data_IF_823579063449
#
_entry.id   IF_823579063449
#
_cell.length_a   1.000
_cell.length_b   1.000
_cell.length_c   1.000
_cell.angle_alpha   90.00
_cell.angle_beta   90.00
_cell.angle_gamma   90.00
#
_symmetry.space_group_name_H-M   'P 1'
#
loop_
_entity.id
_entity.type
_entity.pdbx_description
1 polymer ?
#
# COMPACT_ATOMS: atom_id res chain seq x y z
N UNK A 1 -32.84 -15.86 -0.08
CA UNK A 1 -33.21 -16.46 -1.44
C UNK A 1 -32.07 -18.10 -1.79
N UNK A 2 -32.59 -18.57 -2.61
CA UNK A 2 -32.02 -20.28 -3.09
C UNK A 2 -31.62 -19.99 -4.12
N UNK A 3 -30.37 -20.07 -4.99
CA UNK A 3 -29.42 -19.74 -6.34
C UNK A 3 -29.64 -21.00 -6.95
N UNK A 4 -29.98 -21.28 -7.79
CA UNK A 4 -30.33 -22.19 -8.82
C UNK A 4 -29.65 -22.03 -10.06
N UNK A 5 -29.34 -23.14 -11.03
CA UNK A 5 -28.77 -23.42 -12.27
C UNK A 5 -29.24 -22.54 -13.26
N UNK A 6 -29.55 -21.54 -14.40
CA UNK A 6 -29.65 -21.00 -15.27
C UNK A 6 -30.77 -19.23 -14.54
N UNK A 7 -30.21 -19.46 -13.57
CA UNK A 7 -30.59 -18.10 -13.07
C UNK A 7 -29.75 -16.74 -13.47
N UNK A 8 -30.07 -15.43 -13.86
CA UNK A 8 -29.52 -14.59 -14.31
C UNK A 8 -29.17 -13.67 -13.28
N UNK A 9 -28.40 -13.13 -12.88
CA UNK A 9 -27.63 -12.30 -11.98
C UNK A 9 -26.81 -11.41 -12.26
N UNK A 10 -26.79 -10.26 -11.22
CA UNK A 10 -26.29 -9.10 -11.26
C UNK A 10 -24.72 -9.52 -10.82
N UNK A 11 -23.71 -9.65 -11.44
CA UNK A 11 -22.73 -9.47 -10.50
C UNK A 11 -21.68 -7.88 -10.53
N UNK A 12 -21.76 -7.52 -9.40
CA UNK A 12 -20.97 -5.88 -8.83
C UNK A 12 -19.71 -6.27 -8.32
N UNK A 13 -19.15 -5.36 -9.11
CA UNK A 13 -17.62 -5.37 -8.65
C UNK A 13 -17.18 -4.91 -7.04
N UNK A 14 -16.04 -4.22 -6.45
CA UNK A 14 -16.28 -3.66 -5.53
C UNK A 14 -16.18 -1.86 -5.50
N UNK A 15 -16.23 -1.55 -6.85
CA UNK A 15 -16.21 0.07 -7.19
C UNK A 15 -17.34 0.06 -7.87
N UNK A 16 -18.47 -0.48 -7.41
CA UNK A 16 -19.58 -0.02 -8.12
C UNK A 16 -21.01 0.56 -7.09
N UNK A 17 -21.27 1.74 -7.97
CA UNK A 17 -22.24 2.66 -6.86
C UNK A 17 -23.59 2.66 -8.03
N UNK A 18 -24.75 2.54 -7.30
CA UNK A 18 -26.24 2.65 -8.42
C UNK A 18 -26.38 3.97 -9.03
N UNK A 19 -25.12 4.72 -9.07
CA UNK A 19 -25.46 6.16 -9.66
C UNK A 19 -24.40 6.05 -10.63
N UNK A 20 -23.08 4.54 -10.83
CA UNK A 20 -22.50 4.52 -11.93
C UNK A 20 -22.07 3.03 -12.05
N UNK A 21 -22.67 2.61 -13.59
CA UNK A 21 -22.94 0.87 -13.58
C UNK A 21 -21.40 0.30 -14.10
N UNK A 22 -20.84 0.96 -14.35
CA UNK A 22 -19.24 0.84 -14.79
C UNK A 22 -18.83 -0.50 -14.23
N UNK A 23 -19.11 -0.80 -12.85
CA UNK A 23 -18.32 -2.11 -12.30
C UNK A 23 -19.33 -2.86 -12.55
N UNK A 24 -20.48 -3.58 -13.08
CA UNK A 24 -21.71 -4.22 -13.08
C UNK A 24 -21.34 -5.13 -14.80
N UNK A 25 -21.77 -6.58 -14.03
CA UNK A 25 -21.87 -7.54 -15.20
C UNK A 25 -23.33 -8.28 -14.89
N UNK A 26 -23.70 -8.42 -16.53
CA UNK A 26 -24.95 -9.71 -16.27
C UNK A 26 -24.76 -11.04 -16.28
N UNK A 27 -24.49 -12.14 -16.22
CA UNK A 27 -24.19 -12.99 -15.48
C UNK A 27 -24.95 -14.33 -15.45
N UNK A 28 -24.69 -15.22 -16.36
CA UNK A 28 -26.12 -16.45 -16.00
C UNK A 28 -25.06 -17.49 -14.93
N UNK A 29 -25.82 -18.24 -14.18
CA UNK A 29 -25.47 -19.64 -13.12
C UNK A 29 -25.41 -20.67 -14.26
N UNK A 30 -24.32 -21.12 -14.95
CA UNK A 30 -24.04 -21.95 -15.28
C UNK A 30 -24.42 -23.90 -14.47
N UNK A 31 -23.51 -23.68 -13.69
CA UNK A 31 -23.58 -24.82 -12.55
C UNK A 31 -23.59 -24.43 -11.26
N UNK A 32 -24.57 -25.44 -10.09
CA UNK A 32 -23.98 -24.83 -8.95
C UNK A 32 -23.81 -26.37 -7.99
N UNK A 33 -22.88 -26.14 -7.19
CA UNK A 33 -22.05 -27.33 -6.22
C UNK A 33 -22.03 -27.07 -5.16
N UNK A 34 -22.27 -28.01 -4.61
CA UNK A 34 -21.44 -27.87 -2.81
C UNK A 34 -20.36 -28.51 -2.59
N UNK A 35 -19.18 -28.23 -2.33
CA UNK A 35 -18.19 -28.72 -1.82
C UNK A 35 -18.12 -29.50 -0.71
N UNK A 36 -17.63 -30.92 -0.66
CA UNK A 36 -17.37 -31.77 0.08
C UNK A 36 -15.89 -31.87 0.33
N UNK A 37 -15.27 -31.20 0.72
CA UNK A 37 -13.82 -30.92 1.17
C UNK A 37 -13.18 -31.59 -0.61
N UNK A 38 -12.49 -32.54 -0.51
CA UNK A 38 -12.18 -33.23 -2.09
C UNK A 38 -13.10 -33.10 -3.25
N UNK A 39 -14.40 -33.29 -3.38
CA UNK A 39 -15.39 -33.74 -3.93
C UNK A 39 -16.11 -32.64 -4.28
N UNK A 40 -16.85 -32.14 -5.09
CA UNK A 40 -17.60 -31.32 -5.15
C UNK A 40 -19.21 -32.15 -5.70
N UNK A 41 -20.09 -31.95 -5.35
CA UNK A 41 -21.32 -32.69 -6.05
C UNK A 41 -21.62 -31.39 -6.39
N UNK A 42 -22.66 -31.61 -8.19
CA UNK A 42 -23.68 -30.98 -8.46
C UNK A 42 -25.07 -31.23 -7.81
N UNK A 43 -25.62 -29.65 -8.05
CA UNK A 43 -26.89 -29.51 -6.96
C UNK A 43 -27.98 -28.37 -7.48
N UNK A 44 -29.37 -28.87 -7.93
CA UNK A 44 -30.10 -28.32 -8.79
C UNK A 44 -30.21 -26.64 -7.85
N UNK A 45 -30.17 -26.56 -6.56
CA UNK A 45 -29.84 -25.12 -6.00
C UNK A 45 -29.57 -25.34 -4.28
N UNK A 46 -28.97 -24.00 -4.02
CA UNK A 46 -28.53 -24.08 -3.10
C UNK A 46 -29.07 -23.18 -1.86
N UNK A 47 -29.78 -23.19 -0.74
CA UNK A 47 -30.73 -21.97 -0.14
C UNK A 47 -29.46 -21.26 0.76
N UNK A 48 -30.49 -20.01 0.90
CA UNK A 48 -29.83 -19.10 1.87
C UNK A 48 -28.92 -19.79 3.06
N UNK A 49 -27.88 -19.26 3.34
CA UNK A 49 -27.26 -19.59 4.89
C UNK A 49 -26.21 -20.87 4.55
N UNK A 50 -25.78 -21.89 2.98
CA UNK A 50 -25.54 -22.40 2.47
C UNK A 50 -23.91 -21.43 1.95
N UNK A 51 -23.17 -22.56 1.61
CA UNK A 51 -21.73 -22.03 0.94
C UNK A 51 -22.06 -23.00 -0.44
N UNK A 52 -22.29 -22.12 -1.24
CA UNK A 52 -22.15 -22.64 -3.18
C UNK A 52 -21.28 -22.41 -3.58
N UNK A 53 -20.19 -23.30 -4.92
CA UNK A 53 -19.51 -23.04 -5.78
C UNK A 53 -20.27 -23.06 -6.92
N UNK A 54 -20.19 -21.51 -7.75
CA UNK A 54 -20.95 -21.17 -8.81
C UNK A 54 -20.26 -21.51 -10.11
N UNK A 55 -20.28 -21.92 -11.49
CA UNK A 55 -19.96 -21.62 -12.88
C UNK A 55 -20.63 -20.51 -13.28
N UNK A 56 -19.42 -20.24 -14.10
CA UNK A 56 -20.26 -19.36 -15.25
C UNK A 56 -20.90 -17.39 -14.96
N UNK A 57 -20.12 -17.02 -13.57
CA UNK A 57 -20.09 -15.75 -12.99
C UNK A 57 -18.67 -15.23 -12.70
N UNK A 58 -17.75 -15.88 -12.95
CA UNK A 58 -16.56 -15.27 -12.63
C UNK A 58 -15.58 -14.58 -13.89
N UNK A 59 -16.33 -14.30 -14.94
CA UNK A 59 -15.35 -13.99 -15.80
C UNK A 59 -15.09 -12.31 -15.81
N UNK A 60 -16.21 -11.26 -15.06
CA UNK A 60 -15.85 -9.84 -14.56
C UNK A 60 -15.49 -9.97 -13.17
N UNK A 61 -15.31 -11.03 -12.40
CA UNK A 61 -14.75 -10.58 -10.85
C UNK A 61 -13.39 -10.50 -10.80
N UNK A 62 -13.05 -9.61 -10.12
CA UNK A 62 -11.30 -9.52 -9.93
C UNK A 62 -10.84 -10.24 -9.00
N UNK A 63 -11.24 -9.95 -7.47
CA UNK A 63 -11.69 -10.44 -6.51
C UNK A 63 -12.49 -10.95 -5.87
N UNK A 64 -13.46 -10.03 -5.46
CA UNK A 64 -14.43 -10.08 -4.88
C UNK A 64 -15.90 -9.41 -5.33
N UNK A 65 -16.76 -10.25 -5.84
CA UNK A 65 -18.04 -9.50 -5.81
C UNK A 65 -19.14 -9.96 -5.14
N UNK A 66 -20.06 -9.03 -5.52
CA UNK A 66 -21.45 -9.15 -4.82
C UNK A 66 -22.76 -9.58 -6.03
N UNK A 67 -23.31 -11.02 -5.61
CA UNK A 67 -23.93 -10.88 -6.63
C UNK A 67 -25.77 -10.55 -6.26
N UNK A 68 -26.43 -10.26 -7.00
CA UNK A 68 -27.97 -9.53 -6.65
C UNK A 68 -28.87 -10.42 -7.81
N UNK A 69 -30.28 -10.22 -7.46
CA UNK A 69 -30.55 -11.14 -8.87
C UNK A 69 -31.21 -10.09 -10.08
N UNK A 70 -31.27 -10.18 -11.19
CA UNK A 70 -31.35 -9.52 -11.96
C UNK A 70 -32.20 -8.71 -12.11
N UNK A 71 -33.37 -9.09 -11.91
CA UNK A 71 -35.04 -8.15 -11.25
C UNK A 71 -34.68 -7.54 -10.40
N UNK A 72 -33.75 -7.50 -9.81
CA UNK A 72 -33.54 -6.30 -8.75
C UNK A 72 -33.62 -4.54 -8.93
N UNK A 73 -34.32 -3.44 -8.95
CA UNK A 73 -33.56 -2.19 -9.25
C UNK A 73 -32.36 -1.52 -8.87
N UNK A 74 -32.19 -0.95 -9.37
CA UNK A 74 -30.43 -0.34 -9.39
C UNK A 74 -30.46 0.11 -7.65
N UNK A 75 -31.23 0.87 -7.39
CA UNK A 75 -31.26 1.77 -6.27
C UNK A 75 -31.37 0.44 -4.86
N UNK A 76 -31.84 -0.61 -5.51
CA UNK A 76 -32.05 -1.75 -4.20
C UNK A 76 -30.58 -2.81 -4.04
N UNK A 77 -30.02 -2.24 -5.00
CA UNK A 77 -28.31 -3.15 -5.55
C UNK A 77 -27.45 -2.46 -4.72
N UNK A 78 -26.41 -3.06 -3.72
CA UNK A 78 -25.20 -3.03 -3.18
C UNK A 78 -24.52 -3.47 -2.62
N UNK A 79 -23.34 -2.92 -3.32
CA UNK A 79 -22.02 -4.24 -2.95
C UNK A 79 -21.93 -4.31 -1.31
N UNK A 80 -21.93 -5.86 -0.92
CA UNK A 80 -21.10 -5.64 -0.04
C UNK A 80 -19.80 -5.69 0.74
N UNK A 81 -19.30 -5.11 1.47
CA UNK A 81 -18.89 -4.49 1.95
C UNK A 81 -17.34 -5.92 1.81
N UNK A 82 -15.83 -5.14 0.92
CA UNK A 82 -14.79 -6.41 0.71
C UNK A 82 -14.25 -6.95 2.30
N UNK A 83 -14.08 -8.00 2.20
CA UNK A 83 -13.47 -8.50 3.54
C UNK A 83 -11.86 -7.71 3.65
N UNK A 84 -11.72 -7.10 5.01
CA UNK A 84 -10.98 -6.81 5.41
C UNK A 84 -9.87 -7.99 6.19
N UNK A 85 -8.28 -8.33 5.82
CA UNK A 85 -7.63 -9.02 6.20
C UNK A 85 -6.15 -8.40 7.19
N UNK A 86 -6.25 -9.25 8.16
CA UNK A 86 -5.60 -8.59 9.30
C UNK A 86 -3.94 -8.09 8.63
N UNK A 87 -3.61 -9.12 8.02
CA UNK A 87 -2.02 -9.01 6.90
C UNK A 87 -2.25 -8.19 6.27
N UNK A 88 -1.24 -7.27 6.09
CA UNK A 88 -0.90 -6.95 4.32
C UNK A 88 0.28 -7.86 4.05
N UNK A 89 0.51 -7.50 2.17
CA UNK A 89 1.46 -8.07 1.59
C UNK A 89 2.33 -7.09 1.62
N UNK A 90 3.67 -8.03 1.91
CA UNK A 90 5.19 -6.58 1.94
C UNK A 90 6.19 -7.32 0.97
N UNK A 91 5.73 -8.37 0.48
CA UNK A 91 7.24 -9.21 -0.17
C UNK A 91 6.92 -9.09 -1.65
N UNK A 92 7.26 -8.46 -2.36
CA UNK A 92 7.17 -8.07 -4.15
C UNK A 92 8.34 -9.26 -4.79
N UNK A 93 7.91 -9.54 -6.25
CA UNK A 93 8.78 -10.29 -7.22
C UNK A 93 8.07 -10.14 -8.43
N UNK A 94 8.91 -9.46 -8.93
CA UNK A 94 8.66 -9.11 -10.87
C UNK A 94 8.85 -10.49 -11.72
N UNK A 95 8.24 -10.96 -12.30
CA UNK A 95 7.71 -11.72 -13.19
C UNK A 95 7.56 -11.80 -14.52
N UNK A 96 8.38 -12.38 -15.42
CA UNK A 96 8.30 -11.99 -17.01
C UNK A 96 8.16 -13.73 -17.50
N UNK A 97 7.52 -13.70 -18.62
CA UNK A 97 7.68 -15.41 -19.36
C UNK A 97 8.72 -15.24 -20.10
N UNK A 98 9.52 -16.88 -20.06
CA UNK A 98 10.96 -16.62 -20.57
C UNK A 98 10.17 -16.68 -22.08
N UNK A 99 9.71 -16.96 -22.75
CA UNK A 99 9.34 -16.25 -24.04
C UNK A 99 8.31 -15.18 -24.14
N UNK A 100 8.36 -14.08 -24.81
CA UNK A 100 7.45 -12.71 -25.01
C UNK A 100 6.61 -13.21 -25.33
N UNK A 101 6.20 -14.40 -26.49
CA UNK A 101 5.03 -14.51 -27.28
C UNK A 101 4.20 -15.05 -26.59
N UNK A 102 4.80 -15.95 -24.96
CA UNK A 102 3.92 -16.32 -24.46
C UNK A 102 2.82 -14.90 -23.39
N UNK A 103 3.09 -14.00 -23.14
CA UNK A 103 2.77 -12.80 -22.19
C UNK A 103 1.05 -12.96 -22.40
N UNK A 104 0.54 -12.98 -23.65
CA UNK A 104 -1.07 -13.18 -23.06
C UNK A 104 -1.50 -14.28 -21.84
N UNK A 105 -0.80 -15.44 -21.94
CA UNK A 105 -0.97 -16.36 -20.74
C UNK A 105 -0.59 -16.61 -19.89
N UNK A 106 0.65 -15.62 -19.66
CA UNK A 106 1.24 -15.67 -18.16
C UNK A 106 -0.09 -14.09 -17.71
N UNK A 107 -0.78 -13.34 -18.41
CA UNK A 107 -1.64 -12.66 -18.31
C UNK A 107 -3.12 -13.09 -17.93
N UNK A 108 -3.48 -14.05 -18.26
CA UNK A 108 -4.34 -14.32 -18.32
C UNK A 108 -4.27 -15.96 -17.08
N UNK A 109 -3.20 -15.93 -16.66
CA UNK A 109 -2.49 -17.05 -15.56
C UNK A 109 -2.47 -15.83 -14.34
N UNK A 110 -2.23 -15.00 -14.61
CA UNK A 110 -2.04 -13.69 -13.36
C UNK A 110 -3.40 -13.17 -12.95
N UNK A 111 -4.72 -13.52 -13.89
CA UNK A 111 -5.84 -13.09 -13.76
C UNK A 111 -6.31 -13.89 -12.36
N UNK A 112 -6.16 -15.11 -13.14
CA UNK A 112 -6.32 -16.67 -12.18
C UNK A 112 -6.26 -16.75 -11.15
N UNK A 113 -4.76 -16.24 -10.99
CA UNK A 113 -3.92 -16.51 -9.60
C UNK A 113 -4.70 -15.52 -8.53
N UNK A 114 -5.01 -14.12 -9.19
CA UNK A 114 -5.51 -13.03 -8.38
C UNK A 114 -6.55 -13.10 -8.14
N UNK A 115 -7.58 -13.84 -8.41
CA UNK A 115 -8.76 -14.76 -7.85
C UNK A 115 -8.56 -15.45 -6.42
N UNK A 116 -8.06 -16.58 -7.07
CA UNK A 116 -7.62 -17.65 -5.84
C UNK A 116 -7.07 -16.70 -4.84
N UNK A 117 -6.03 -16.24 -4.81
CA UNK A 117 -5.18 -15.63 -3.55
C UNK A 117 -6.09 -14.53 -2.97
N UNK A 118 -6.40 -14.26 -1.85
CA UNK A 118 -6.93 -13.63 -1.61
C UNK A 118 -6.49 -12.02 -1.02
N UNK A 119 -4.72 -12.53 -0.53
CA UNK A 119 -4.06 -11.66 0.03
C UNK A 119 -3.13 -11.15 -1.51
N UNK A 120 -2.76 -11.92 -2.19
CA UNK A 120 -1.61 -12.00 -3.45
C UNK A 120 -2.58 -10.06 -4.08
N UNK A 121 -1.13 -9.15 -4.20
CA UNK A 121 -1.90 -8.29 -5.21
C UNK A 121 -1.13 -8.38 -6.06
N UNK A 122 -1.67 -8.08 -7.74
CA UNK A 122 -0.37 -8.05 -8.61
C UNK A 122 -1.26 -6.73 -9.33
N UNK A 123 0.16 -6.06 -9.30
CA UNK A 123 0.49 -4.90 -9.80
C UNK A 123 1.63 -4.69 -11.33
N UNK A 124 1.17 -3.54 -12.45
CA UNK A 124 2.00 -3.23 -13.10
C UNK A 124 2.99 -2.28 -12.77
N UNK A 125 4.20 -2.23 -12.64
CA UNK A 125 5.06 -0.71 -12.46
C UNK A 125 5.11 -0.22 -13.57
N UNK A 126 5.51 0.71 -13.63
CA UNK A 126 5.50 2.28 -14.48
C UNK A 126 6.71 1.71 -15.46
N UNK A 127 7.87 0.66 -15.42
CA UNK A 127 8.32 0.24 -15.97
C UNK A 127 8.13 -0.92 -16.93
N UNK A 128 6.68 -1.15 -16.75
CA UNK A 128 6.26 -2.10 -17.46
C UNK A 128 6.35 -3.66 -16.68
N UNK A 129 7.07 -3.65 -15.86
CA UNK A 129 7.45 -5.19 -14.60
C UNK A 129 6.12 -5.74 -14.03
N UNK A 130 5.63 -6.70 -14.41
CA UNK A 130 4.87 -7.50 -13.58
C UNK A 130 4.82 -7.69 -12.64
N UNK A 131 4.40 -7.58 -10.98
CA UNK A 131 4.57 -7.65 -9.93
C UNK A 131 3.86 -8.39 -9.00
N UNK A 132 4.37 -9.10 -8.56
CA UNK A 132 3.34 -10.36 -7.78
C UNK A 132 3.41 -9.56 -6.15
N UNK A 133 2.83 -9.23 -5.58
CA UNK A 133 2.82 -8.77 -3.77
C UNK A 133 2.34 -9.80 -2.95
N UNK A 134 2.81 -10.37 -1.83
CA UNK A 134 2.71 -11.53 -1.28
C UNK A 134 2.69 -10.94 -0.12
N UNK A 135 2.06 -12.07 1.14
CA UNK A 135 2.55 -11.88 2.55
C UNK A 135 3.77 -12.59 2.83
N UNK A 136 4.61 -13.58 2.70
CA UNK A 136 5.56 -14.07 2.86
C UNK A 136 6.40 -15.03 1.73
N UNK A 137 7.91 -15.44 1.74
CA UNK A 137 8.16 -16.30 1.15
C UNK A 137 7.63 -17.36 0.32
N UNK A 138 6.65 -18.44 1.51
CA UNK A 138 6.36 -20.10 1.24
C UNK A 138 5.07 -19.23 0.23
N UNK A 139 3.89 -18.23 0.63
CA UNK A 139 3.37 -17.71 -0.61
C UNK A 139 3.30 -17.33 -1.44
N UNK A 140 4.26 -16.62 -1.47
CA UNK A 140 5.07 -16.57 -3.11
C UNK A 140 5.52 -17.44 -4.07
N UNK A 141 5.91 -18.74 -3.72
CA UNK A 141 6.42 -19.84 -3.78
C UNK A 141 4.94 -20.67 -4.49
N UNK A 142 4.07 -21.11 -3.45
CA UNK A 142 2.82 -21.51 -3.95
C UNK A 142 2.30 -20.64 -4.98
N UNK A 143 2.41 -19.55 -5.08
CA UNK A 143 1.14 -18.67 -5.92
C UNK A 143 2.66 -19.16 -7.20
N UNK A 144 3.66 -19.11 -7.44
CA UNK A 144 4.89 -19.00 -8.53
C UNK A 144 4.13 -20.16 -8.98
N UNK A 145 4.36 -21.47 -8.19
CA UNK A 145 3.85 -22.63 -8.41
C UNK A 145 3.21 -22.82 -9.36
N UNK A 146 1.52 -21.98 -8.82
CA UNK A 146 0.29 -22.66 -9.24
C UNK A 146 0.47 -21.64 -10.57
N UNK A 147 0.60 -20.79 -10.71
CA UNK A 147 0.77 -19.84 -12.38
C UNK A 147 1.78 -20.62 -12.75
N UNK A 148 2.62 -21.37 -12.62
CA UNK A 148 3.40 -22.12 -14.13
C UNK A 148 2.75 -23.16 -13.93
N UNK A 149 2.45 -24.19 -13.34
CA UNK A 149 1.59 -25.60 -13.55
C UNK A 149 0.41 -25.59 -13.46
N UNK A 150 -0.48 -24.63 -13.14
CA UNK A 150 -2.36 -24.82 -13.08
C UNK A 150 -2.63 -23.90 -13.95
N UNK A 151 -2.03 -22.39 -14.05
CA UNK A 151 -3.05 -21.51 -14.77
C UNK A 151 -2.29 -21.02 -16.00
N UNK A 152 -0.84 -20.75 -16.39
CA UNK A 152 -0.53 -20.54 -17.31
C UNK A 152 0.46 -21.82 -18.42
N UNK A 153 0.74 -22.71 -17.54
CA UNK A 153 1.50 -24.09 -18.21
C UNK A 153 2.60 -23.08 -19.27
N UNK A 154 3.73 -22.41 -18.32
CA UNK A 154 4.23 -21.69 -18.93
C UNK A 154 5.71 -21.79 -18.42
N UNK A 155 7.33 -21.58 -18.64
CA UNK A 155 8.54 -21.13 -17.62
C UNK A 155 8.39 -19.71 -17.20
N UNK A 156 8.06 -19.09 -16.39
CA UNK A 156 8.62 -17.82 -15.67
C UNK A 156 9.62 -17.63 -15.26
N UNK A 157 10.65 -16.46 -15.60
CA UNK A 157 11.67 -16.15 -15.15
C UNK A 157 11.10 -15.09 -13.80
N UNK A 158 11.64 -15.07 -12.83
CA UNK A 158 11.46 -14.77 -11.60
C UNK A 158 12.75 -14.25 -10.85
N UNK A 159 11.96 -12.26 -10.58
CA UNK A 159 13.25 -11.75 -9.99
C UNK A 159 13.12 -11.69 -8.18
N UNK A 160 14.67 -11.88 -7.90
CA UNK A 160 14.99 -11.87 -6.66
C UNK A 160 13.58 -10.97 -5.78
N UNK A 161 13.19 -11.82 -4.72
CA UNK A 161 12.30 -10.98 -3.71
C UNK A 161 12.78 -9.30 -2.97
N UNK A 162 11.90 -8.37 -3.60
CA UNK A 162 12.15 -6.83 -3.27
C UNK A 162 11.31 -6.75 -1.92
N UNK A 163 11.28 -6.07 -0.88
CA UNK A 163 10.29 -5.93 0.01
C UNK A 163 9.76 -4.33 -0.30
N UNK A 164 8.55 -4.43 -0.01
CA UNK A 164 8.20 -2.92 -0.22
C UNK A 164 8.03 -1.96 0.54
N UNK A 165 9.12 -1.19 0.13
CA UNK A 165 8.88 0.01 1.04
C UNK A 165 7.56 1.17 1.48
N UNK A 166 7.96 2.17 2.54
CA UNK A 166 7.35 3.39 2.80
C UNK A 166 8.35 4.48 2.92
N UNK A 167 7.96 5.53 2.38
CA UNK A 167 8.43 7.17 2.33
C UNK A 167 7.75 7.94 3.83
N UNK A 168 8.18 8.55 4.25
CA UNK A 168 7.81 9.42 5.69
C UNK A 168 8.62 10.28 5.74
N UNK A 169 8.06 11.34 6.83
CA UNK A 169 8.59 12.81 7.33
C UNK A 169 8.87 12.77 8.81
N UNK A 170 9.56 13.10 9.18
CA UNK A 170 9.48 12.84 10.88
C UNK A 170 9.87 14.03 11.74
N UNK A 171 10.04 15.51 11.01
CA UNK A 171 9.68 16.95 11.14
C UNK A 171 8.58 17.65 10.08
N UNK A 172 8.57 18.85 10.37
CA UNK A 172 7.73 19.91 9.69
C UNK A 172 8.87 20.53 8.93
N UNK A 173 8.20 20.80 7.31
CA UNK A 173 9.82 21.46 6.27
C UNK A 173 9.80 22.55 6.92
N UNK A 174 11.05 22.57 6.82
CA UNK A 174 11.73 23.77 7.15
C UNK A 174 11.68 24.96 6.68
N UNK A 175 11.14 24.99 5.74
CA UNK A 175 10.25 26.26 5.23
C UNK A 175 8.83 26.19 4.71
N UNK A 176 8.12 27.37 3.59
CA UNK A 176 7.03 27.32 3.36
C UNK A 176 7.41 26.74 1.96
N UNK A 177 7.07 25.90 1.38
CA UNK A 177 7.43 25.15 0.07
C UNK A 177 6.47 25.82 -0.88
N UNK A 178 6.97 26.26 -2.24
CA UNK A 178 5.83 26.81 -3.45
C UNK A 178 6.42 26.52 -4.35
N UNK A 179 5.55 25.75 -5.61
CA UNK A 179 5.49 25.73 -6.76
C UNK A 179 4.24 26.81 -7.77
N UNK A 180 5.68 27.08 -8.62
CA UNK A 180 4.65 27.96 -9.92
C UNK A 180 4.43 27.16 -10.97
N UNK A 181 2.86 27.22 -11.49
CA UNK A 181 2.59 26.45 -12.56
C UNK A 181 3.57 26.76 -13.74
N UNK A 182 3.53 26.20 -15.07
CA UNK A 182 4.46 26.69 -16.31
C UNK A 182 4.42 27.78 -16.50
N UNK A 183 3.08 27.90 -16.76
CA UNK A 183 2.62 29.38 -17.21
C UNK A 183 2.90 30.29 -16.43
N UNK A 184 3.33 30.60 -15.18
CA UNK A 184 3.85 31.07 -14.38
C UNK A 184 2.66 31.84 -13.47
N UNK A 185 1.21 31.74 -13.84
CA UNK A 185 0.28 32.65 -13.18
C UNK A 185 -0.31 31.66 -11.93
N UNK A 186 -0.52 30.55 -11.44
CA UNK A 186 -0.67 30.15 -10.44
C UNK A 186 0.33 29.72 -9.61
N UNK A 187 0.74 29.74 -7.93
CA UNK A 187 1.27 29.30 -7.48
C UNK A 187 0.11 28.41 -6.30
N UNK A 188 1.55 27.64 -5.94
CA UNK A 188 0.67 26.62 -4.56
C UNK A 188 1.88 26.51 -3.60
N UNK A 189 1.20 26.73 -2.40
CA UNK A 189 2.51 26.70 -1.18
C UNK A 189 1.72 26.26 -0.21
N UNK A 190 2.76 24.66 0.04
CA UNK A 190 2.75 23.38 0.96
C UNK A 190 3.47 23.60 2.06
N UNK A 191 3.16 22.84 3.14
CA UNK A 191 3.83 22.24 3.60
C UNK A 191 3.99 20.81 4.03
N UNK A 192 4.71 20.56 4.42
CA UNK A 192 4.41 18.77 5.16
C UNK A 192 5.28 18.54 6.32
N UNK A 193 4.38 17.83 7.29
CA UNK A 193 4.44 17.65 8.78
C UNK A 193 4.31 15.94 8.64
N UNK A 194 4.64 15.22 9.79
CA UNK A 194 4.35 13.56 10.55
C UNK A 194 3.02 13.99 10.60
N UNK A 195 1.95 12.88 10.40
CA UNK A 195 0.75 12.51 10.67
C UNK A 195 0.97 12.23 11.99
N UNK A 196 0.16 12.22 13.06
CA UNK A 196 -0.37 12.37 14.24
C UNK A 196 -0.60 10.44 14.46
N UNK A 197 0.32 9.12 15.53
CA UNK A 197 0.06 8.14 15.36
C UNK A 197 -1.22 7.56 15.86
N UNK A 198 -1.24 6.58 14.94
CA UNK A 198 -2.23 5.52 15.17
C UNK A 198 -3.81 5.89 14.45
N UNK A 199 -3.67 7.29 13.20
CA UNK A 199 -4.32 7.48 12.59
C UNK A 199 -4.06 7.06 11.33
N UNK A 200 -3.02 6.96 10.93
CA UNK A 200 -2.41 5.64 9.50
C UNK A 200 -3.11 4.12 9.82
N UNK A 201 -3.05 4.07 10.80
CA UNK A 201 -3.44 2.16 10.74
C UNK A 201 -4.60 2.41 10.99
N UNK A 202 -5.52 3.59 11.70
CA UNK A 202 -7.02 3.29 11.77
C UNK A 202 -7.66 3.34 10.11
N UNK A 203 -7.11 4.31 9.96
CA UNK A 203 -7.38 4.62 8.30
C UNK A 203 -7.49 3.28 7.85
N UNK A 204 -6.17 2.92 7.44
CA UNK A 204 -5.71 1.09 6.24
C UNK A 204 -6.69 0.30 7.08
N UNK A 205 -7.37 0.45 8.56
CA UNK A 205 -8.19 -0.70 8.99
C UNK A 205 -9.42 -0.62 8.81
N UNK A 206 -9.85 0.77 8.27
CA UNK A 206 -11.31 0.93 8.14
C UNK A 206 -11.85 1.67 9.49
N UNK A 207 -11.21 1.72 10.63
CA UNK A 207 -12.42 2.55 11.23
C UNK A 207 -12.44 3.83 11.35
N UNK A 208 -11.57 4.84 9.92
CA UNK A 208 -12.11 5.55 9.94
C UNK A 208 -12.81 5.34 8.62
N UNK A 209 -13.95 5.54 8.78
CA UNK A 209 -15.23 5.69 7.44
C UNK A 209 -14.90 7.09 6.66
N UNK A 210 -14.04 7.12 5.60
CA UNK A 210 -13.98 8.49 4.82
C UNK A 210 -15.01 8.60 3.78
N UNK A 211 -15.85 8.01 4.22
CA UNK A 211 -17.40 8.49 3.04
C UNK A 211 -18.21 8.72 3.92
N UNK A 212 -18.14 9.15 5.43
CA UNK A 212 -18.76 9.48 6.02
C UNK A 212 -19.19 11.17 6.10
N UNK A 213 -20.28 11.71 6.65
CA UNK A 213 -20.51 13.48 6.34
C UNK A 213 -19.36 14.07 6.85
N UNK A 214 -18.42 14.95 6.29
CA UNK A 214 -17.38 15.74 6.69
C UNK A 214 -17.69 16.04 8.09
N UNK A 215 -18.57 16.38 8.99
CA UNK A 215 -18.87 16.46 10.21
C UNK A 215 -18.88 15.38 11.18
N UNK A 216 -19.18 14.42 11.09
CA UNK A 216 -18.99 13.10 11.39
C UNK A 216 -17.67 12.93 11.73
N UNK A 217 -16.68 12.87 10.46
CA UNK A 217 -15.42 12.81 10.35
C UNK A 217 -14.73 13.94 11.04
N UNK A 218 -14.70 15.17 11.59
CA UNK A 218 -14.52 15.73 11.92
C UNK A 218 -14.74 15.72 13.63
N UNK A 219 -16.22 15.13 14.16
CA UNK A 219 -16.12 15.50 15.43
C UNK A 219 -15.26 13.77 15.90
N UNK A 220 -14.94 12.76 14.69
CA UNK A 220 -14.12 11.67 15.56
C UNK A 220 -12.67 12.14 15.28
N UNK A 221 -11.96 12.90 14.25
CA UNK A 221 -10.86 13.22 14.54
C UNK A 221 -10.69 14.25 16.04
N UNK A 222 -11.30 14.90 16.30
CA UNK A 222 -11.66 15.59 17.45
C UNK A 222 -11.40 14.37 18.41
N UNK A 223 -12.42 14.04 18.59
CA UNK A 223 -12.54 13.28 20.13
C UNK A 223 -11.52 12.58 20.25
N UNK A 224 -11.17 11.89 19.14
CA UNK A 224 -10.16 10.21 19.17
C UNK A 224 -8.22 10.84 19.37
N UNK A 225 -8.89 12.05 18.11
CA UNK A 225 -6.65 12.50 18.09
C UNK A 225 -6.58 13.72 18.67
N UNK A 226 -7.78 14.18 18.91
CA UNK A 226 -7.38 15.44 19.77
C UNK A 226 -7.18 17.14 18.50
N UNK A 227 -7.22 16.78 17.32
CA UNK A 227 -7.71 17.74 16.17
C UNK A 227 -8.79 18.97 16.77
N UNK A 228 -8.34 19.79 16.15
CA UNK A 228 -9.14 21.03 16.44
C UNK A 228 -10.26 21.29 15.39
N UNK A 229 -11.70 21.37 15.21
CA UNK A 229 -12.44 20.79 15.02
C UNK A 229 -12.76 21.94 13.30
N UNK A 230 -11.75 22.97 13.59
CA UNK A 230 -11.45 23.88 12.18
C UNK A 230 -10.49 22.80 11.20
N UNK A 231 -9.61 22.53 11.47
CA UNK A 231 -8.33 21.83 10.85
C UNK A 231 -9.43 20.02 10.30
N UNK A 232 -9.85 19.58 11.19
CA UNK A 232 -10.33 18.01 10.67
C UNK A 232 -11.87 18.65 10.03
N UNK A 233 -12.20 19.85 9.83
CA UNK A 233 -13.12 19.83 8.73
C UNK A 233 -12.71 20.67 7.66
N UNK A 234 -11.41 20.77 7.42
CA UNK A 234 -10.78 21.25 6.50
C UNK A 234 -9.90 19.95 5.68
N UNK A 235 -10.21 19.23 5.97
CA UNK A 235 -9.82 17.34 5.20
C UNK A 235 -10.30 17.77 3.72
N UNK A 236 -9.50 17.12 2.81
CA UNK A 236 -9.57 17.45 1.50
C UNK A 236 -9.63 16.21 1.11
N UNK A 237 -8.84 15.54 1.10
CA UNK A 237 -8.21 14.03 0.67
C UNK A 237 -6.89 13.06 1.66
N UNK A 238 -7.62 11.80 1.41
CA UNK A 238 -6.88 11.20 1.63
C UNK A 238 -5.62 10.72 0.50
N UNK A 239 -4.65 10.24 0.75
CA UNK A 239 -3.87 9.45 -0.29
C UNK A 239 -2.71 8.47 0.18
N UNK A 240 -2.59 7.38 -0.79
CA UNK A 240 -2.55 7.40 -2.74
C UNK A 240 -4.10 7.10 -2.95
N UNK A 241 -4.77 6.50 -1.90
CA UNK A 241 -5.90 6.17 -1.93
C UNK A 241 -7.56 6.43 -1.09
N UNK A 242 -8.38 6.67 -1.16
CA UNK A 242 -9.19 7.20 -0.48
C UNK A 242 -9.15 7.10 0.78
N UNK A 243 -8.87 5.68 1.31
CA UNK A 243 -8.25 5.24 2.86
C UNK A 243 -6.39 5.76 2.80
N UNK A 244 -5.92 6.50 2.18
CA UNK A 244 -4.51 6.23 2.34
C UNK A 244 -4.13 6.95 3.70
N UNK A 245 -3.09 6.41 3.98
CA UNK A 245 -2.49 6.59 5.47
C UNK A 245 -1.79 8.36 5.35
N UNK A 246 -2.20 9.13 4.36
CA UNK A 246 -1.65 10.15 4.47
C UNK A 246 -3.08 11.72 4.41
N UNK A 247 -2.72 12.74 4.68
CA UNK A 247 -3.84 14.00 4.66
C UNK A 247 -3.46 14.76 4.45
N UNK A 248 -4.68 15.51 2.96
CA UNK A 248 -4.18 16.56 2.51
C UNK A 248 -5.58 17.77 3.35
N UNK A 249 -5.02 18.90 4.00
CA UNK A 249 -5.61 19.69 4.56
C UNK A 249 -5.24 21.42 3.88
N UNK A 250 -6.71 21.73 3.57
CA UNK A 250 -6.62 23.32 3.44
C UNK A 250 -6.68 24.55 4.16
N UNK A 251 -6.09 24.64 4.87
CA UNK A 251 -4.99 25.79 5.99
C UNK A 251 -5.23 27.17 5.80
N UNK A 252 -5.78 27.46 3.90
CA UNK A 252 -5.06 28.70 4.43
C UNK A 252 -6.25 29.68 4.75
N UNK A 253 -5.40 30.71 5.04
CA UNK A 253 -6.54 32.25 5.56
C UNK A 253 -7.38 33.00 4.47
N UNK A 254 -8.84 32.88 5.22
CA UNK A 254 -9.69 33.93 3.96
C UNK A 254 -9.23 34.84 3.63
N UNK A 255 -8.53 35.83 4.41
CA UNK A 255 -8.23 37.23 4.16
C UNK A 255 -6.73 37.12 3.16
N UNK A 256 -6.28 36.15 2.69
CA UNK A 256 -5.01 35.83 2.56
C UNK A 256 -5.30 35.15 1.13
N UNK A 257 -6.21 33.92 0.52
CA UNK A 257 -6.64 33.71 -0.33
C UNK A 257 -8.25 33.63 -0.31
N UNK A 258 -8.04 33.64 -1.88
CA UNK A 258 -9.88 33.57 -2.56
C UNK A 258 -10.28 32.22 -2.58
N UNK A 259 -11.20 32.04 -1.55
CA UNK A 259 -11.50 30.41 -1.00
C UNK A 259 -12.16 30.10 -2.40
N UNK A 260 -13.12 30.91 -3.06
CA UNK A 260 -13.78 30.35 -4.20
C UNK A 260 -13.02 30.39 -5.38
N UNK A 261 -11.95 30.48 -5.54
CA UNK A 261 -11.10 30.62 -6.55
C UNK A 261 -10.31 29.21 -6.51
N UNK A 262 -10.21 28.64 -5.10
CA UNK A 262 -9.24 27.94 -4.93
C UNK A 262 -9.96 26.39 -4.94
N UNK A 263 -11.40 26.29 -4.47
CA UNK A 263 -12.40 25.67 -4.88
C UNK A 263 -12.49 24.73 -6.11
N UNK A 264 -12.26 25.53 -7.44
CA UNK A 264 -12.25 25.67 -8.70
C UNK A 264 -11.09 24.56 -9.18
N UNK A 265 -10.19 24.62 -8.54
CA UNK A 265 -9.23 23.83 -8.61
C UNK A 265 -8.43 22.59 -7.75
N UNK A 266 -9.62 22.39 -6.24
CA UNK A 266 -9.92 21.57 -5.41
C UNK A 266 -9.70 20.38 -6.39
N UNK A 267 -10.30 19.69 -6.77
CA UNK A 267 -10.21 18.64 -7.38
C UNK A 267 -8.38 17.93 -8.41
N UNK A 268 -8.24 18.98 -8.87
CA UNK A 268 -6.64 19.08 -9.70
C UNK A 268 -5.70 18.63 -8.08
N UNK A 269 -6.18 19.73 -7.02
CA UNK A 269 -4.46 19.37 -6.28
C UNK A 269 -4.67 17.96 -5.61
N UNK A 270 -6.31 17.74 -5.14
CA UNK A 270 -6.04 16.30 -4.71
C UNK A 270 -5.47 15.43 -5.03
N UNK A 271 -5.63 15.35 -6.79
CA UNK A 271 -5.47 14.49 -7.90
C UNK A 271 -3.67 13.79 -7.92
N UNK A 272 -3.32 15.56 -7.87
CA UNK A 272 -1.29 15.96 -7.77
C UNK A 272 -1.24 15.08 -6.44
N UNK A 273 -1.33 15.68 -5.33
CA UNK A 273 -1.29 15.40 -4.30
C UNK A 273 -1.50 13.56 -4.15
N UNK A 274 -2.35 12.93 -4.34
CA UNK A 274 -2.89 11.86 -4.40
C UNK A 274 -1.38 10.40 -5.38
N UNK A 275 -1.57 11.36 -6.81
CA UNK A 275 -0.20 11.05 -7.14
C UNK A 275 1.32 11.25 -6.43
N UNK A 276 1.70 12.10 -5.80
CA UNK A 276 3.13 12.47 -5.49
C UNK A 276 2.66 11.37 -4.14
N UNK A 277 1.62 11.34 -3.65
CA UNK A 277 1.56 10.04 -2.18
C UNK A 277 1.91 8.93 -2.42
N UNK A 278 1.49 8.40 -3.79
CA UNK A 278 1.60 7.05 -4.39
C UNK A 278 3.21 6.62 -5.12
N UNK A 279 3.72 7.97 -5.46
CA UNK A 279 5.27 7.43 -5.76
C UNK A 279 5.80 8.70 -4.89
N UNK A 280 6.75 8.36 -4.01
CA UNK A 280 7.61 9.48 -3.14
C UNK A 280 8.94 9.89 -4.12
N UNK A 281 9.16 10.77 -3.37
CA UNK A 281 10.32 11.96 -4.37
C UNK A 281 11.97 10.45 -4.38
N UNK A 282 11.73 9.77 -2.85
CA UNK A 282 13.20 9.37 -2.56
C UNK A 282 13.50 8.26 -3.34
N UNK A 283 12.76 7.09 -3.43
CA UNK A 283 13.11 5.93 -4.66
C UNK A 283 11.31 5.15 -5.24
N UNK A 284 10.48 6.23 -5.31
CA UNK A 284 9.04 5.73 -6.34
C UNK A 284 8.35 4.86 -5.10
N UNK A 285 8.49 5.03 -3.69
CA UNK A 285 7.73 4.11 -2.78
C UNK A 285 6.48 5.20 -2.29
N UNK A 286 5.04 4.30 -2.40
CA UNK A 286 3.93 5.02 -1.24
C UNK A 286 4.82 6.28 0.06
N UNK A 287 3.99 6.90 -0.28
CA UNK A 287 4.22 8.14 1.19
C UNK A 287 3.12 7.29 2.47
N UNK A 288 4.11 7.21 3.68
CA UNK A 288 3.09 7.24 4.51
C UNK A 288 3.43 8.00 6.08
N UNK A 289 1.96 8.44 6.75
CA UNK A 289 2.49 9.02 7.93
C UNK A 289 2.22 10.35 7.42
N UNK A 290 1.97 10.84 6.73
CA UNK A 290 2.36 12.18 5.93
C UNK A 290 1.65 13.04 5.76
N UNK A 291 1.02 14.42 6.50
CA UNK A 291 -0.04 15.51 6.44
C UNK A 291 0.88 16.93 6.08
N UNK A 292 0.09 16.62 4.74
CA UNK A 292 -0.10 18.39 4.30
C UNK A 292 -0.81 19.21 4.03
N UNK A 293 -0.29 20.46 4.42
CA UNK A 293 -1.30 21.52 4.84
C UNK A 293 -0.93 22.46 3.39
N UNK A 294 -1.87 22.81 2.42
CA UNK A 294 -2.02 24.20 2.25
C UNK A 294 -1.90 25.47 2.42
N UNK A 295 -1.05 26.22 2.79
CA UNK A 295 -1.14 27.36 3.84
C UNK A 295 -1.04 28.55 2.66
N UNK A 296 -1.15 28.60 1.35
CA UNK A 296 -1.11 29.22 0.38
C UNK A 296 -1.43 29.09 -1.01
N UNK A 297 -2.50 29.62 -2.00
CA UNK A 297 -2.50 29.24 -2.95
C UNK A 297 -3.00 30.69 -4.17
N UNK A 298 -2.49 30.79 -4.94
CA UNK A 298 -2.74 32.28 -6.22
C UNK A 298 -2.99 31.42 -7.52
N UNK A 299 -4.31 31.70 -8.12
CA UNK A 299 -5.14 30.99 -8.76
C UNK A 299 -5.46 32.12 -10.06
N UNK A 300 -5.14 31.67 -11.46
CA UNK A 300 -5.92 32.47 -12.28
C UNK A 300 -7.29 32.75 -12.33
N UNK A 301 -7.62 33.99 -12.99
CA UNK A 301 -9.32 34.01 -13.05
C UNK A 301 -9.67 33.38 -14.05
N UNK A 302 -8.85 33.45 -15.17
CA UNK A 302 -9.39 32.75 -16.48
C UNK A 302 -9.24 31.14 -16.51
N UNK A 303 -10.07 30.21 -16.88
CA UNK A 303 -10.12 29.04 -16.79
C UNK A 303 -9.17 28.39 -17.28
N UNK A 304 -9.06 28.87 -18.68
CA UNK A 304 -8.13 28.28 -19.70
C UNK A 304 -6.47 28.10 -19.13
N UNK A 305 -6.19 29.24 -17.94
CA UNK A 305 -4.49 29.19 -17.25
C UNK A 305 -4.95 28.40 -15.93
N UNK A 306 -5.95 27.34 -15.30
CA UNK A 306 -6.03 26.91 -14.16
C UNK A 306 -6.64 25.61 -14.62
N UNK A 307 -6.60 25.00 -15.90
CA UNK A 307 -6.80 23.57 -16.30
C UNK A 307 -6.00 22.62 -15.38
N UNK A 308 -6.19 21.04 -15.27
CA UNK A 308 -5.56 19.70 -14.64
C UNK A 308 -4.05 20.07 -15.15
N UNK A 309 -3.54 20.01 -16.51
CA UNK A 309 -2.59 19.83 -16.71
C UNK A 309 -1.57 20.48 -16.45
N UNK A 310 -1.77 21.81 -15.64
CA UNK A 310 -1.32 22.75 -15.20
C UNK A 310 -1.10 22.92 -13.69
N UNK A 311 -2.17 22.72 -13.31
CA UNK A 311 -1.87 22.47 -11.35
C UNK A 311 -1.37 21.19 -10.74
N UNK A 312 -2.42 20.04 -11.48
CA UNK A 312 -1.56 18.85 -11.07
C UNK A 312 -0.05 18.34 -11.36
N UNK A 313 0.69 18.64 -12.41
CA UNK A 313 1.89 18.63 -12.02
C UNK A 313 2.57 19.49 -11.04
N UNK A 314 2.06 20.26 -10.84
CA UNK A 314 2.10 21.61 -10.08
C UNK A 314 2.08 21.32 -8.56
N UNK A 315 0.89 20.52 -8.27
CA UNK A 315 0.52 20.21 -6.45
C UNK A 315 1.70 18.88 -6.27
N UNK A 316 1.88 18.30 -7.26
CA UNK A 316 3.01 16.91 -7.27
C UNK A 316 4.06 17.35 -6.71
N UNK A 317 4.51 18.52 -7.34
CA UNK A 317 6.26 18.97 -7.40
C UNK A 317 6.19 19.98 -5.95
N UNK A 318 5.25 20.76 -5.76
CA UNK A 318 5.05 21.50 -4.29
C UNK A 318 5.08 20.24 -2.96
N UNK A 319 4.25 19.19 -3.35
CA UNK A 319 4.33 18.06 -2.37
C UNK A 319 5.75 17.76 -1.87
N UNK A 320 6.24 17.00 -3.14
CA UNK A 320 8.05 16.72 -3.49
C UNK A 320 8.81 17.73 -2.58
N UNK A 321 8.71 18.67 -3.19
CA UNK A 321 9.22 19.98 -2.36
C UNK A 321 9.39 19.92 -0.60
N UNK A 322 8.04 20.32 -0.16
CA UNK A 322 7.93 19.90 1.47
C UNK A 322 8.29 19.09 1.85
N UNK A 323 8.06 17.77 1.17
CA UNK A 323 8.17 16.26 1.59
C UNK A 323 9.74 16.25 1.80
N UNK A 324 10.47 16.56 0.63
CA UNK A 324 12.00 16.38 1.00
C UNK A 324 12.73 17.46 2.22
N UNK A 325 11.80 18.75 2.57
CA UNK A 325 12.46 19.66 3.42
C UNK A 325 11.64 19.55 4.87
N UNK A 326 11.03 18.45 5.08
CA UNK A 326 10.55 17.89 6.13
C UNK A 326 11.39 16.71 6.88
N UNK A 327 12.77 16.52 6.39
CA UNK A 327 13.27 14.95 7.32
C UNK A 327 12.98 14.12 6.36
N UNK A 328 12.84 14.02 5.03
CA UNK A 328 12.60 12.36 5.10
C UNK A 328 13.26 11.36 5.13
N UNK A 329 12.43 10.05 5.73
CA UNK A 329 13.20 8.92 6.05
C UNK A 329 12.19 7.45 5.27
N UNK A 330 13.07 6.84 5.56
CA UNK A 330 12.47 5.36 4.91
C UNK A 330 11.70 4.37 5.99
N UNK A 331 10.67 3.82 5.45
CA UNK A 331 9.97 3.00 6.26
C UNK A 331 9.94 1.62 5.67
N UNK A 332 10.02 0.62 6.73
CA UNK A 332 10.16 -0.87 6.49
C UNK A 332 8.99 -1.47 7.20
N UNK A 333 8.55 -2.50 6.77
CA UNK A 333 7.52 -3.40 7.24
C UNK A 333 8.37 -4.56 8.09
N UNK A 334 7.43 -4.61 9.24
CA UNK A 334 8.26 -5.67 10.38
C UNK A 334 7.43 -6.95 10.72
N UNK A 335 8.05 -8.13 10.61
CA UNK A 335 7.15 -9.31 11.14
C UNK A 335 7.64 -9.30 12.42
N UNK A 336 5.83 -9.78 13.40
CA UNK A 336 5.59 -10.16 14.27
C UNK A 336 6.19 -11.47 14.16
N UNK A 337 6.89 -12.39 14.86
CA UNK A 337 7.28 -13.61 14.35
C UNK A 337 7.62 -14.48 15.69
N UNK A 338 6.69 -15.69 16.20
CA UNK A 338 6.51 -16.35 17.05
C UNK A 338 7.20 -17.14 16.75
N UNK A 339 8.17 -18.17 17.77
CA UNK A 339 9.13 -19.09 17.70
C UNK A 339 9.06 -20.14 18.83
N UNK A 340 8.48 -21.38 18.66
CA UNK A 340 8.00 -22.64 19.81
C UNK A 340 9.15 -22.90 19.55
N UNK A 341 10.20 -23.59 20.93
CA UNK A 341 11.11 -23.75 20.82
C UNK A 341 11.49 -24.23 22.36
N UNK A 342 12.37 -25.69 22.08
CA UNK A 342 12.74 -26.71 23.61
C UNK A 342 13.90 -25.09 24.18
N UNK A 343 13.63 -25.51 25.85
CA UNK A 343 14.32 -24.62 26.29
C UNK A 343 16.20 -24.88 26.16
N UNK A 344 16.57 -25.34 25.56
CA UNK A 344 17.75 -25.54 25.04
C UNK A 344 18.39 -25.14 24.04
N UNK A 345 17.39 -25.11 23.06
CA UNK A 345 17.46 -24.12 21.85
C UNK A 345 17.29 -22.41 21.59
N UNK A 346 16.92 -22.14 22.95
CA UNK A 346 16.08 -20.20 22.85
C UNK A 346 17.48 -19.51 22.85
N UNK A 347 18.87 -20.12 23.36
CA UNK A 347 19.28 -19.45 23.40
C UNK A 347 20.19 -18.98 21.57
N UNK A 348 20.39 -20.44 20.63
CA UNK A 348 19.99 -20.01 19.38
C UNK A 348 19.32 -19.32 18.35
N UNK A 349 18.41 -19.36 19.51
CA UNK A 349 16.86 -18.04 18.77
C UNK A 349 17.29 -17.11 18.49
N UNK A 350 17.96 -16.83 20.18
CA UNK A 350 17.90 -15.24 20.51
C UNK A 350 19.54 -14.65 19.52
N UNK A 351 20.54 -15.54 19.24
CA UNK A 351 21.33 -15.46 18.32
C UNK A 351 21.06 -15.26 16.43
N UNK A 352 20.23 -15.89 16.48
CA UNK A 352 19.93 -15.86 15.23
C UNK A 352 18.93 -14.34 14.87
N UNK A 353 18.09 -14.19 15.75
CA UNK A 353 17.38 -13.08 15.21
C UNK A 353 18.29 -11.75 15.73
N UNK A 354 19.54 -11.85 16.48
CA UNK A 354 20.15 -10.35 16.55
C UNK A 354 20.93 -10.37 15.58
N UNK A 355 21.63 -11.38 14.78
CA UNK A 355 22.07 -11.34 13.47
C UNK A 355 21.61 -10.67 12.49
N UNK A 356 19.71 -11.12 12.50
CA UNK A 356 18.64 -9.92 11.15
C UNK A 356 17.86 -8.79 12.11
N UNK A 357 18.58 -8.38 12.98
CA UNK A 357 18.05 -7.34 13.78
C UNK A 357 17.04 -7.02 13.97
N UNK A 358 16.74 -8.63 14.33
CA UNK A 358 15.69 -9.29 15.14
C UNK A 358 15.84 -8.49 16.63
N UNK A 359 14.53 -8.61 17.52
CA UNK A 359 14.76 -8.16 18.75
C UNK A 359 13.42 -9.15 20.02
N UNK A 360 13.86 -9.77 20.49
CA UNK A 360 13.02 -10.58 21.51
C UNK A 360 12.22 -9.36 22.14
N UNK A 361 10.80 -9.35 22.43
CA UNK A 361 10.09 -8.60 22.94
C UNK A 361 9.88 -9.87 24.73
N UNK A 362 9.50 -10.85 24.49
CA UNK A 362 8.88 -11.74 25.50
C UNK A 362 8.95 -13.22 25.00
N UNK A 363 9.68 -14.00 26.60
CA UNK A 363 9.65 -15.31 26.16
C UNK A 363 8.50 -15.74 27.19
N UNK A 364 8.04 -17.09 26.87
CA UNK A 364 6.80 -17.67 28.00
C UNK A 364 7.00 -19.02 27.76
N UNK A 365 7.36 -19.72 28.88
CA UNK A 365 7.90 -20.89 28.83
C UNK A 365 6.12 -21.32 28.78
N UNK A 366 5.48 -22.67 28.13
CA UNK A 366 4.32 -23.05 28.15
C UNK A 366 4.29 -24.20 29.15
N UNK A 367 3.09 -23.93 30.16
CA UNK A 367 2.65 -24.98 31.04
C UNK A 367 2.39 -26.08 30.58
N UNK A 368 2.47 -26.77 31.24
CA UNK A 368 2.48 -28.57 30.85
C UNK A 368 3.18 -29.15 29.73
N UNK A 369 3.99 -28.54 29.09
CA UNK A 369 4.97 -28.78 27.40
C UNK A 369 6.18 -28.14 28.15
N UNK A 370 7.13 -29.42 27.30
CA UNK A 370 9.08 -28.79 27.45
C UNK A 370 8.89 -27.57 26.14
N UNK A 371 8.19 -26.72 25.78
CA UNK A 371 8.09 -25.59 25.06
C UNK A 371 8.18 -24.20 25.61
N UNK A 372 9.13 -23.46 25.08
CA UNK A 372 9.24 -21.82 25.25
C UNK A 372 9.06 -21.41 23.73
N UNK A 373 7.50 -20.39 24.04
CA UNK A 373 7.30 -19.38 22.70
C UNK A 373 7.96 -17.99 23.14
N UNK A 374 9.17 -17.85 21.86
CA UNK A 374 9.50 -16.32 21.88
C UNK A 374 8.73 -15.73 21.12
N UNK A 375 8.46 -14.84 21.24
CA UNK A 375 7.56 -13.84 20.60
C UNK A 375 9.03 -12.21 20.36
N UNK A 376 9.14 -11.97 18.82
CA UNK A 376 10.23 -11.04 18.58
C UNK A 376 9.35 -10.18 17.24
N UNK A 377 9.94 -9.15 17.00
CA UNK A 377 10.26 -8.77 16.01
C UNK A 377 11.58 -8.82 15.39
N UNK A 378 10.90 -8.58 13.56
CA UNK A 378 12.59 -8.85 12.75
C UNK A 378 11.35 -7.84 11.60
N UNK A 379 12.62 -6.96 10.56
CA UNK A 379 12.86 -6.56 9.57
C UNK A 379 12.17 -7.47 8.94
N UNK A 380 11.20 -6.89 7.33
CA UNK A 380 11.24 -8.31 6.62
C UNK A 380 12.14 -8.06 5.64
N UNK A 381 12.78 -6.94 5.88
CA UNK A 381 13.93 -7.09 4.47
C UNK A 381 15.28 -8.30 4.72
N UNK A 382 15.23 -8.51 6.31
CA UNK A 382 16.17 -9.79 7.15
C UNK A 382 15.61 -10.90 7.60
N UNK A 383 13.99 -10.84 7.45
CA UNK A 383 13.15 -12.03 7.56
C UNK A 383 13.69 -13.52 6.24
N UNK A 384 13.65 -13.10 4.91
CA UNK A 384 14.31 -14.23 4.23
C UNK A 384 15.21 -15.11 4.43
N UNK A 385 14.51 -16.40 4.18
CA UNK A 385 15.19 -17.49 4.96
C UNK A 385 16.18 -17.50 6.51
N UNK A 386 14.67 -16.93 6.77
CA UNK A 386 15.05 -17.14 8.53
C UNK A 386 14.40 -18.63 8.80
N UNK A 387 13.58 -19.00 8.33
CA UNK A 387 12.82 -20.01 8.95
C UNK A 387 13.55 -21.42 8.86
N UNK A 388 14.37 -21.31 7.67
CA UNK A 388 15.32 -22.08 6.71
C UNK A 388 16.80 -22.07 8.13
N UNK A 389 16.99 -21.35 8.18
CA UNK A 389 18.41 -20.97 9.20
C UNK A 389 17.90 -21.63 10.66
N UNK A 390 16.96 -21.01 11.02
CA UNK A 390 16.67 -21.55 12.64
C UNK A 390 15.84 -23.23 12.49
N UNK A 391 15.88 -23.85 11.88
CA UNK A 391 15.33 -25.35 11.73
C UNK A 391 16.49 -25.77 11.35
N UNK A 392 17.58 -25.13 10.63
CA UNK A 392 19.58 -25.70 10.61
C UNK A 392 19.49 -26.07 12.01
N UNK A 393 19.83 -24.69 12.59
CA UNK A 393 20.33 -24.47 13.83
C UNK A 393 19.53 -25.23 14.95
N UNK A 394 18.32 -25.36 14.82
CA UNK A 394 17.56 -26.38 16.51
C UNK A 394 17.40 -27.67 15.82
N UNK A 395 17.79 -28.31 14.83
CA UNK A 395 18.08 -29.81 14.27
C UNK A 395 16.14 -29.49 14.21
N UNK A 396 15.71 -28.74 13.67
CA UNK A 396 14.29 -29.31 13.16
C UNK A 396 13.52 -28.97 14.25
N UNK A 397 14.00 -28.70 15.77
CA UNK A 397 12.99 -28.81 16.93
C UNK A 397 11.81 -27.28 17.02
N UNK A 398 12.93 -26.81 16.54
CA UNK A 398 11.40 -25.44 16.37
C UNK A 398 10.74 -24.63 15.52
N UNK A 399 10.13 -23.98 15.90
CA UNK A 399 8.96 -23.83 14.17
C UNK A 399 9.09 -22.29 14.73
N UNK A 400 8.55 -21.92 13.70
CA UNK A 400 8.22 -19.77 13.58
C UNK A 400 6.91 -20.12 12.77
N UNK A 401 5.92 -18.78 13.61
CA UNK A 401 4.72 -18.29 12.35
C UNK A 401 5.39 -16.75 12.65
N UNK A 402 5.21 -16.57 11.58
CA UNK A 402 5.72 -14.96 11.16
C UNK A 402 4.18 -13.96 10.17
N UNK A 403 4.34 -13.07 10.86
CA UNK A 403 3.08 -12.51 9.94
C UNK A 403 3.05 -10.47 10.10
N UNK A 404 3.01 -9.94 9.07
CA UNK A 404 3.22 -8.29 9.22
C UNK A 404 2.33 -8.12 10.49
N UNK A 405 2.92 -6.97 11.15
CA UNK A 405 2.51 -6.49 12.36
C UNK A 405 3.10 -4.89 12.57
N UNK A 406 3.32 -4.28 11.87
CA UNK A 406 3.39 -2.41 11.22
C UNK A 406 4.86 -2.17 10.41
N UNK A 407 4.62 -1.16 10.41
CA UNK A 407 5.60 -0.31 9.73
C UNK A 407 7.02 0.22 10.53
N UNK A 408 7.84 0.29 9.82
CA UNK A 408 9.08 1.00 11.31
C UNK A 408 9.81 1.83 10.65
N UNK A 409 10.82 3.09 10.99
CA UNK A 409 11.50 3.74 10.35
C UNK A 409 12.86 2.87 10.09
N UNK A 410 13.26 2.79 8.94
CA UNK A 410 14.80 2.46 9.07
C UNK A 410 16.00 3.25 9.48
N UNK A 411 16.77 3.02 9.76
CA UNK A 411 17.88 4.29 10.97
C UNK A 411 18.67 4.52 9.55
N UNK A 412 19.17 5.62 10.18
CA UNK A 412 19.96 6.71 8.96
C UNK A 412 19.10 7.68 8.56
N UNK A 413 19.74 8.49 7.77
CA UNK A 413 19.44 9.62 6.60
C UNK A 413 19.59 9.13 5.33
N UNK A 414 18.42 8.52 4.47
CA UNK A 414 18.51 8.65 3.29
C UNK A 414 19.35 9.26 2.17
N UNK A 415 19.45 10.73 2.75
CA UNK A 415 19.64 12.25 1.89
C UNK A 415 20.82 12.98 2.15
N UNK A 416 21.92 11.17 3.11
CA UNK A 416 23.21 11.99 3.65
C UNK A 416 24.25 11.37 3.21
N UNK A 417 24.82 12.57 2.17
CA UNK A 417 25.96 12.31 1.51
C UNK A 417 27.23 11.81 2.27
N UNK A 418 27.57 12.19 3.58
CA UNK A 418 28.66 11.72 4.42
C UNK A 418 29.38 10.39 4.60
N UNK A 419 28.41 9.40 4.44
CA UNK A 419 28.85 8.04 4.59
C UNK A 419 28.73 7.50 3.64
N UNK A 420 30.04 7.01 3.74
CA UNK A 420 30.64 6.02 2.33
C UNK A 420 29.91 4.87 2.15
N UNK A 421 29.54 4.11 1.49
CA UNK A 421 28.69 2.66 1.40
C UNK A 421 29.44 2.35 0.12
N UNK A 422 29.90 1.40 0.74
CA UNK A 422 30.79 -0.14 -0.32
C UNK A 422 30.39 -1.08 -0.57
N UNK A 423 30.07 -1.17 -1.81
CA UNK A 423 29.08 -2.30 -2.57
C UNK A 423 29.37 -3.65 -1.83
N UNK A 424 30.21 -4.15 -1.98
CA UNK A 424 30.09 -5.26 -1.30
C UNK A 424 30.38 -5.32 0.24
N UNK A 425 30.42 -4.80 1.24
CA UNK A 425 30.05 -4.26 2.55
C UNK A 425 28.71 -4.33 2.89
N UNK A 426 28.65 -4.90 4.41
CA UNK A 426 26.94 -4.78 4.68
C UNK A 426 27.18 -3.42 5.16
N UNK A 427 26.02 -2.21 4.68
CA UNK A 427 25.79 -1.09 5.21
C UNK A 427 25.97 -0.26 6.97
N UNK A 428 26.68 0.20 7.41
CA UNK A 428 27.02 0.33 8.79
C UNK A 428 25.06 1.03 9.17
N UNK A 429 24.91 0.99 10.28
CA UNK A 429 23.45 1.31 10.83
C UNK A 429 22.63 2.43 10.31
N UNK A 430 23.45 3.58 10.61
CA UNK A 430 23.46 4.75 9.90
C UNK A 430 23.00 5.37 8.70
N UNK A 431 23.87 4.40 8.18
CA UNK A 431 23.98 4.14 6.09
C UNK A 431 23.54 3.36 5.65
N UNK A 432 21.77 2.52 6.57
CA UNK A 432 21.34 1.66 6.19
C UNK A 432 20.06 1.68 5.45
N UNK A 433 19.48 3.04 5.48
CA UNK A 433 18.08 4.18 5.07
C UNK A 433 18.80 4.45 3.56
N UNK A 434 19.96 5.20 3.08
CA UNK A 434 20.57 5.34 1.91
C UNK A 434 20.86 4.16 1.14
N UNK A 435 21.37 2.99 1.53
CA UNK A 435 21.61 1.76 1.19
C UNK A 435 20.33 1.20 0.51
N UNK A 436 19.89 1.05 1.14
CA UNK A 436 18.16 0.62 0.73
C UNK A 436 17.59 1.75 -0.11
N UNK A 437 17.89 2.74 -0.41
CA UNK A 437 17.23 3.96 -1.23
C UNK A 437 18.02 4.03 -2.64
N UNK A 438 19.30 3.51 -2.32
CA UNK A 438 20.39 3.50 -3.62
C UNK A 438 20.04 2.09 -4.57
N UNK A 439 19.75 1.40 -3.63
CA UNK A 439 19.44 -0.07 -4.33
C UNK A 439 17.92 -0.45 -5.11
N UNK A 440 16.97 0.20 -4.19
CA UNK A 440 15.38 0.51 -5.24
C UNK A 440 15.92 1.57 -6.54
N UNK A 441 16.41 3.11 -5.85
CA UNK A 441 16.50 3.59 -7.02
C UNK A 441 17.31 2.65 -8.44
N UNK A 442 18.17 2.45 -8.15
CA UNK A 442 18.91 1.11 -9.23
C UNK A 442 18.28 0.58 -9.89
N UNK A 443 17.34 -0.44 -9.50
CA UNK A 443 16.77 -1.50 -9.45
C UNK A 443 15.26 -0.76 -10.51
N UNK A 444 14.36 0.32 -10.01
CA UNK A 444 13.51 1.11 -10.50
C UNK A 444 14.09 2.04 -11.98
N UNK A 445 15.78 2.12 -12.23
CA UNK A 445 16.13 2.71 -13.30
C UNK A 445 16.28 4.48 -13.08
N UNK A 446 16.32 4.63 -11.61
CA UNK A 446 16.12 6.02 -11.64
C UNK A 446 17.78 6.68 -11.15
N UNK A 447 18.23 7.84 -10.86
CA UNK A 447 18.71 8.45 -10.80
C UNK A 447 19.96 8.28 -9.31
N UNK A 448 21.15 7.96 -8.72
CA UNK A 448 21.45 7.81 -7.87
C UNK A 448 21.72 8.65 -6.79
N UNK A 449 21.19 10.42 -7.64
CA UNK A 449 20.88 11.37 -6.38
C UNK A 449 19.66 12.35 -6.55
N UNK A 450 19.43 12.42 -4.93
CA UNK A 450 17.80 12.88 -4.96
C UNK A 450 18.56 14.35 -5.09
N UNK A 451 17.68 14.75 -6.33
CA UNK A 451 18.34 16.34 -6.66
C UNK A 451 16.93 16.64 -6.08
N UNK A 452 17.22 17.58 -4.79
CA UNK A 452 16.31 18.57 -4.29
C UNK A 452 16.23 19.58 -4.96
N UNK A 453 17.02 20.23 -6.20
CA UNK A 453 16.79 21.29 -7.19
C UNK A 453 15.78 21.51 -8.10
N UNK A 454 15.43 19.71 -8.25
CA UNK A 454 14.85 19.49 -9.30
C UNK A 454 13.04 19.99 -8.89
N UNK A 455 12.97 20.53 -7.53
CA UNK A 455 11.49 20.27 -7.39
C UNK A 455 11.37 21.49 -6.80
N UNK A 456 12.28 22.51 -5.98
CA UNK A 456 12.65 23.64 -5.18
C UNK A 456 12.59 24.78 -6.92
N UNK A 457 11.65 25.91 -6.64
CA UNK A 457 12.21 27.04 -7.20
C UNK A 457 13.26 27.34 -7.04
N UNK A 458 14.30 28.43 -8.03
CA UNK A 458 15.29 28.90 -8.17
C UNK A 458 16.03 29.70 -7.12
N UNK A 459 14.67 30.22 -6.18
CA UNK A 459 14.49 31.45 -5.62
C UNK A 459 15.10 30.89 -4.04
N UNK A 460 14.23 29.67 -3.66
CA UNK A 460 14.31 28.77 -2.65
C UNK A 460 15.87 27.91 -2.30
N UNK A 461 16.46 28.01 -3.75
CA UNK A 461 17.40 27.14 -3.74
C UNK A 461 18.38 27.89 -2.99
N UNK A 462 18.31 29.34 -3.34
CA UNK A 462 19.34 30.05 -3.48
C UNK A 462 19.23 30.65 -1.85
N UNK A 463 17.80 30.68 -1.39
CA UNK A 463 17.34 30.82 0.00
C UNK A 463 18.56 29.66 1.47
N UNK A 464 17.58 28.22 0.72
CA UNK A 464 18.23 27.47 1.68
C UNK A 464 20.13 27.06 1.12
N UNK A 465 20.91 27.72 0.33
CA UNK A 465 22.37 27.76 0.50
C UNK A 465 23.38 28.84 1.36
N UNK A 466 22.23 29.82 1.83
CA UNK A 466 22.99 30.73 2.50
C UNK A 466 22.63 30.38 3.83
#
# INVERSE_FOLDING_TARGET
>A
GTVAPGQRVKVLGEAYTPEDEEDMALAEVEHVYVGETRYVVETDGVPAGSWALLAGVDASIVKSATLCDAALPAEQTHPLRPLTHLTESVLKVAVEPLNPSELPRMLEGLRKVNKTYPLLTTRVEESGEHTLIGTGELYLDCVLHDLRILYSEIEIKVSDPVVKFAETVVETSAVQCYANTPNGRNKLTLIAEPLEKGIAEDLERGVIDVRQPPRVLAKHFQERYGWDALAARSIWAFGPGENGPNVLLDDTLPDEVDKKMLYTVREFIKQGFQWGAREGPLCDEPMRNVKVRIIGAEVAQEPIYRGGGQIIPTARRATYAAFLLATPRLMEPVYYVEVQAPPECVSGVYTLLARRRGHVTQDIPKAGTPLVTVKAYIPVMDANGFETDLRVLTQGQAFCLQMFDHWSVVPGDPTDTSIQLRPLEPAPPLGLARDFVLKMRRRKGLGDTIALSAYLEQDMVLALAQ
#
